data_IF_912112702224
#
_entry.id   IF_912112702224
#
_cell.length_a   1.000
_cell.length_b   1.000
_cell.length_c   1.000
_cell.angle_alpha   90.00
_cell.angle_beta   90.00
_cell.angle_gamma   90.00
#
_symmetry.space_group_name_H-M   'P 1'
#
loop_
_entity.id
_entity.type
_entity.pdbx_description
1 polymer ?
#
# COMPACT_ATOMS: atom_id res chain seq x y z
N UNK A 1 28.77 -7.67 -9.52
CA UNK A 1 27.07 -7.20 -8.21
C UNK A 1 26.47 -5.67 -8.63
N UNK A 2 24.97 -6.55 -9.09
CA UNK A 2 24.31 -5.10 -9.62
C UNK A 2 24.56 -4.02 -8.13
N UNK A 3 24.06 -2.79 -8.97
CA UNK A 3 24.26 -1.61 -7.87
C UNK A 3 23.04 -2.15 -7.18
N UNK A 4 23.02 -1.51 -5.45
CA UNK A 4 21.30 -1.58 -5.08
C UNK A 4 20.44 -0.30 -5.45
N UNK A 5 19.21 -0.92 -5.35
CA UNK A 5 17.86 0.03 -6.22
C UNK A 5 16.87 -1.20 -6.53
N UNK A 6 15.79 -0.47 -7.32
CA UNK A 6 14.89 -1.29 -8.26
C UNK A 6 15.45 -1.42 -9.36
N UNK A 7 15.25 -2.69 -9.81
CA UNK A 7 15.19 -3.26 -10.73
C UNK A 7 13.88 -2.87 -12.07
N UNK A 8 14.25 -2.31 -12.85
CA UNK A 8 12.95 -1.58 -13.83
C UNK A 8 12.61 -2.48 -15.18
N UNK A 9 14.06 -2.94 -15.45
CA UNK A 9 13.93 -4.02 -16.88
C UNK A 9 15.64 -3.69 -16.90
N UNK A 10 15.70 -3.68 -18.70
CA UNK A 10 16.93 -3.98 -19.32
C UNK A 10 16.99 -3.36 -20.59
N UNK A 11 17.93 -2.73 -21.08
CA UNK A 11 18.54 -2.08 -22.47
C UNK A 11 19.19 -3.03 -23.12
N UNK A 12 19.13 -4.08 -23.81
CA UNK A 12 20.14 -5.00 -24.84
C UNK A 12 20.55 -5.27 -23.05
N UNK A 13 21.53 -5.76 -23.05
CA UNK A 13 22.31 -6.66 -22.24
C UNK A 13 22.21 -5.81 -20.43
N UNK A 14 22.38 -4.52 -20.77
CA UNK A 14 22.46 -4.22 -19.08
C UNK A 14 21.18 -3.81 -18.44
N UNK A 15 20.95 -4.01 -17.38
CA UNK A 15 20.04 -3.68 -16.27
C UNK A 15 20.21 -2.65 -16.27
N UNK A 16 18.73 -2.07 -16.31
CA UNK A 16 18.19 -0.48 -15.72
C UNK A 16 17.94 -1.04 -14.06
N UNK A 17 18.81 -0.02 -13.33
CA UNK A 17 18.47 0.04 -11.74
C UNK A 17 18.11 1.78 -11.54
N UNK A 18 17.28 1.74 -11.07
CA UNK A 18 16.96 2.73 -10.06
C UNK A 18 17.39 3.03 -8.65
N UNK A 19 17.86 4.11 -8.59
CA UNK A 19 18.47 4.39 -7.01
C UNK A 19 18.11 6.01 -6.99
N UNK A 20 17.06 6.39 -7.55
CA UNK A 20 16.20 7.65 -7.16
C UNK A 20 15.15 7.64 -5.95
N UNK A 21 14.52 8.25 -4.98
CA UNK A 21 13.83 8.21 -4.37
C UNK A 21 12.92 8.32 -4.69
N UNK A 22 12.08 8.63 -6.03
CA UNK A 22 11.24 8.97 -6.76
C UNK A 22 10.02 7.25 -6.29
N UNK A 23 8.81 7.37 -6.22
CA UNK A 23 7.86 6.35 -6.16
C UNK A 23 7.98 5.77 -7.36
N UNK A 24 7.45 4.69 -7.60
CA UNK A 24 7.56 3.68 -9.20
C UNK A 24 6.25 3.36 -9.09
N UNK A 25 5.16 3.80 -10.43
CA UNK A 25 3.71 2.88 -10.40
C UNK A 25 4.39 1.82 -12.02
N UNK A 26 3.61 0.71 -11.36
CA UNK A 26 3.81 -0.36 -12.08
C UNK A 26 2.20 -0.56 -12.50
N UNK A 27 1.99 -0.64 -13.83
CA UNK A 27 1.18 -0.85 -14.30
C UNK A 27 0.85 -1.91 -16.17
N UNK A 28 -0.43 -2.71 -15.78
CA UNK A 28 -0.43 -3.74 -16.83
C UNK A 28 -1.15 -5.41 -16.50
N UNK A 29 -1.91 -6.39 -17.00
CA UNK A 29 -2.36 -6.87 -16.82
C UNK A 29 -2.02 -8.07 -15.95
N UNK A 30 -2.97 -8.94 -15.52
CA UNK A 30 -2.21 -10.31 -14.79
C UNK A 30 -1.55 -10.88 -16.06
N UNK A 31 -0.22 -11.70 -15.08
CA UNK A 31 0.59 -12.96 -15.57
C UNK A 31 1.13 -11.86 -17.06
N UNK A 32 1.65 -10.34 -17.28
CA UNK A 32 2.34 -9.69 -18.25
C UNK A 32 3.98 -9.75 -17.50
N UNK A 33 4.41 -9.80 -15.89
CA UNK A 33 5.63 -10.39 -15.60
C UNK A 33 5.84 -9.40 -14.93
N UNK A 34 5.39 -8.70 -14.50
CA UNK A 34 5.71 -7.21 -13.34
C UNK A 34 6.32 -7.98 -12.25
N UNK A 35 5.98 -9.09 -11.29
CA UNK A 35 6.55 -9.91 -10.63
C UNK A 35 8.19 -10.40 -10.84
N UNK A 36 8.00 -11.31 -11.88
CA UNK A 36 9.23 -11.56 -12.22
C UNK A 36 10.25 -10.88 -12.94
N UNK A 37 9.84 -9.49 -13.73
CA UNK A 37 10.46 -8.20 -13.98
C UNK A 37 10.92 -7.56 -13.05
N UNK A 38 10.31 -6.61 -12.26
CA UNK A 38 10.34 -5.60 -11.32
C UNK A 38 10.42 -6.33 -10.16
N UNK A 39 9.47 -7.03 -9.35
CA UNK A 39 9.25 -7.38 -7.68
C UNK A 39 10.46 -8.32 -7.62
N UNK A 40 10.44 -9.44 -7.73
CA UNK A 40 11.17 -10.15 -7.58
C UNK A 40 12.92 -10.17 -7.50
N UNK A 41 13.31 -9.60 -9.17
CA UNK A 41 14.69 -8.92 -8.51
C UNK A 41 14.93 -8.02 -7.91
N UNK A 42 13.79 -7.21 -8.13
CA UNK A 42 14.19 -5.94 -7.07
C UNK A 42 14.40 -6.36 -5.27
N UNK A 43 13.40 -7.29 -5.04
CA UNK A 43 13.75 -7.70 -3.47
C UNK A 43 14.86 -8.51 -3.19
N UNK A 44 15.42 -9.20 -4.23
CA UNK A 44 16.82 -9.81 -4.42
C UNK A 44 17.67 -8.59 -4.28
N UNK A 45 17.73 -7.61 -4.91
CA UNK A 45 18.67 -6.41 -5.00
C UNK A 45 18.74 -5.31 -4.00
N UNK A 46 17.90 -4.99 -3.71
CA UNK A 46 17.67 -3.81 -2.68
C UNK A 46 18.13 -4.51 -0.99
N UNK A 47 19.17 -3.81 -0.77
CA UNK A 47 19.68 -4.05 0.50
C UNK A 47 18.96 -3.57 1.86
N UNK A 48 18.04 -2.69 1.83
CA UNK A 48 17.52 -2.09 2.50
C UNK A 48 16.04 -2.44 2.98
N UNK A 49 15.25 -2.06 3.94
CA UNK A 49 14.07 -2.75 4.75
C UNK A 49 13.27 -2.60 3.45
N UNK A 50 12.32 -3.76 3.66
CA UNK A 50 10.95 -3.86 3.08
C UNK A 50 9.87 -3.86 3.64
N UNK A 51 8.36 -3.49 3.81
CA UNK A 51 7.59 -4.01 3.61
C UNK A 51 6.82 -3.99 1.88
N UNK A 52 6.19 -5.41 1.91
CA UNK A 52 5.38 -5.83 0.71
C UNK A 52 4.05 -6.31 1.07
N UNK A 53 3.34 -5.68 0.62
CA UNK A 53 2.16 -6.60 0.49
C UNK A 53 2.24 -7.82 -0.56
N UNK A 54 1.75 -9.03 -0.37
CA UNK A 54 1.48 -9.65 -1.21
C UNK A 54 0.49 -10.88 -1.33
N UNK A 55 -0.59 -10.93 -1.80
CA UNK A 55 -1.54 -11.23 -2.02
C UNK A 55 -1.71 -12.42 -2.36
N UNK A 56 -0.67 -13.44 -3.26
CA UNK A 56 -0.50 -14.75 -3.32
C UNK A 56 0.75 -15.34 -2.68
N UNK A 57 1.37 -14.54 -1.66
CA UNK A 57 2.55 -15.70 -1.45
C UNK A 57 3.58 -15.81 -2.12
N UNK A 58 3.62 -15.08 -3.36
CA UNK A 58 4.99 -14.95 -4.50
C UNK A 58 6.35 -14.54 -3.97
N UNK A 59 6.12 -13.55 -3.74
CA UNK A 59 7.26 -12.01 -3.31
C UNK A 59 8.09 -12.86 -1.99
N UNK A 60 7.27 -13.12 -0.88
CA UNK A 60 7.85 -14.08 0.41
C UNK A 60 8.07 -15.40 -0.02
N UNK A 61 7.70 -16.00 -0.67
CA UNK A 61 8.16 -17.19 -1.34
C UNK A 61 9.52 -17.45 -1.87
N UNK A 62 9.62 -16.49 -3.11
CA UNK A 62 10.78 -16.38 -3.78
C UNK A 62 11.83 -15.41 -3.50
N UNK A 63 11.55 -14.59 -2.01
CA UNK A 63 12.51 -13.43 -1.57
C UNK A 63 12.70 -13.90 -0.13
N UNK A 64 12.14 -14.41 0.76
CA UNK A 64 12.17 -14.10 2.20
C UNK A 64 13.54 -14.83 2.62
N UNK A 65 13.72 -16.02 1.74
CA UNK A 65 15.33 -16.99 2.34
C UNK A 65 16.73 -15.64 1.74
N UNK A 66 16.53 -15.33 0.82
CA UNK A 66 17.61 -14.36 0.23
C UNK A 66 17.53 -12.88 0.81
N UNK A 67 16.26 -12.79 1.44
CA UNK A 67 16.65 -11.48 2.38
C UNK A 67 17.62 -11.63 3.70
N UNK A 68 17.01 -12.91 4.08
CA UNK A 68 17.86 -13.60 5.35
C UNK A 68 19.34 -13.81 5.57
N UNK A 69 20.09 -14.55 3.75
CA UNK A 69 21.22 -14.75 3.02
C UNK A 69 21.86 -13.06 3.11
N UNK A 70 21.24 -12.20 2.68
CA UNK A 70 21.86 -10.79 3.06
C UNK A 70 21.87 -9.88 4.63
N UNK A 71 21.88 -11.03 5.48
CA UNK A 71 21.66 -10.69 6.82
C UNK A 71 20.58 -9.47 7.60
N UNK A 72 19.67 -10.03 7.03
CA UNK A 72 18.19 -9.14 7.17
C UNK A 72 17.29 -10.68 8.05
N UNK A 73 16.66 -9.81 9.14
CA UNK A 73 15.47 -10.16 9.14
C UNK A 73 13.90 -10.36 8.57
N UNK A 74 13.69 -11.52 7.99
CA UNK A 74 12.62 -11.34 7.27
C UNK A 74 11.10 -12.13 7.66
N UNK A 75 10.09 -11.53 8.33
CA UNK A 75 9.10 -11.87 8.54
C UNK A 75 7.78 -11.93 8.05
N UNK A 76 7.00 -13.17 7.86
CA UNK A 76 5.94 -13.07 6.74
C UNK A 76 4.41 -13.20 8.06
N UNK A 77 4.07 -12.10 7.95
CA UNK A 77 3.01 -11.78 8.39
C UNK A 77 1.75 -12.83 7.13
N UNK A 78 1.08 -14.20 7.51
CA UNK A 78 0.38 -14.71 6.82
C UNK A 78 -1.16 -15.07 7.46
N UNK A 79 -2.32 -14.11 7.81
CA UNK A 79 -3.31 -14.74 8.85
C UNK A 79 -4.10 -15.12 7.82
N UNK A 80 -4.86 -16.47 8.53
CA UNK A 80 -5.40 -17.60 7.50
C UNK A 80 -5.10 -18.85 7.21
N UNK A 81 -3.60 -19.14 7.33
CA UNK A 81 -2.73 -20.06 7.00
C UNK A 81 -2.57 -21.26 8.34
N UNK A 82 -3.80 -22.07 8.35
CA UNK A 82 -3.94 -22.73 9.48
C UNK A 82 -2.60 -22.95 10.44
N UNK A 83 -1.04 -22.80 9.74
CA UNK A 83 -0.04 -23.61 10.13
C UNK A 83 0.47 -22.71 11.33
N UNK A 84 -0.52 -21.36 11.77
CA UNK A 84 0.32 -20.37 12.68
C UNK A 84 0.83 -21.46 13.96
N UNK A 85 0.34 -22.25 14.32
CA UNK A 85 0.84 -23.05 15.29
C UNK A 85 1.57 -24.28 15.24
N UNK A 86 1.34 -24.72 14.35
CA UNK A 86 2.05 -25.83 13.67
C UNK A 86 3.64 -25.70 13.55
N UNK A 87 4.46 -24.20 13.15
CA UNK A 87 5.10 -23.85 12.59
C UNK A 87 5.20 -22.43 12.90
N UNK A 88 5.33 -21.99 14.66
CA UNK A 88 5.50 -20.48 14.82
C UNK A 88 6.54 -20.08 14.43
N UNK A 89 7.42 -20.83 13.76
CA UNK A 89 8.91 -20.24 13.21
C UNK A 89 9.11 -19.57 12.08
N UNK A 90 8.06 -20.50 11.17
CA UNK A 90 7.83 -20.00 9.81
C UNK A 90 7.03 -18.72 9.74
N UNK A 91 6.28 -17.89 10.42
CA UNK A 91 5.27 -16.59 10.19
C UNK A 91 4.97 -16.07 11.58
N UNK A 92 5.17 -14.38 11.39
CA UNK A 92 5.48 -13.65 12.06
C UNK A 92 4.01 -12.74 12.66
N UNK A 93 3.87 -12.51 13.97
CA UNK A 93 3.09 -12.02 14.27
C UNK A 93 2.80 -10.20 14.93
N UNK A 94 1.92 -9.64 13.93
CA UNK A 94 1.91 -8.23 14.67
C UNK A 94 0.92 -7.78 15.47
N UNK A 95 0.74 -7.37 16.20
CA UNK A 95 -0.33 -6.75 16.79
C UNK A 95 -0.28 -5.10 16.96
N UNK A 96 -1.16 -4.46 16.30
CA UNK A 96 -1.28 -3.30 15.99
C UNK A 96 -1.50 -1.89 17.17
N UNK A 97 -2.18 -2.61 18.33
CA UNK A 97 -1.62 -2.25 19.53
C UNK A 97 -0.62 -1.79 20.14
N UNK A 98 0.85 -2.22 20.04
CA UNK A 98 1.89 -2.76 20.75
C UNK A 98 2.47 -1.45 20.03
N UNK A 99 1.98 -1.25 19.03
CA UNK A 99 2.46 0.21 18.17
C UNK A 99 2.38 1.97 18.47
N UNK A 100 1.37 1.76 20.22
CA UNK A 100 0.58 2.71 20.70
C UNK A 100 1.51 3.01 21.86
N UNK A 101 2.14 4.10 21.45
CA UNK A 101 3.20 5.20 22.42
C UNK A 101 2.61 6.00 23.76
N UNK A 102 3.14 5.80 24.84
CA UNK A 102 2.93 6.30 25.63
C UNK A 102 2.64 8.06 26.03
N UNK A 103 3.52 8.46 25.00
CA UNK A 103 2.97 9.85 25.10
C UNK A 103 2.71 10.42 24.02
N UNK A 104 1.86 9.56 23.17
CA UNK A 104 1.15 9.50 22.14
C UNK A 104 -0.11 8.89 21.80
N UNK A 105 -0.66 8.32 22.98
CA UNK A 105 -1.55 7.20 22.83
C UNK A 105 -2.91 7.46 22.47
N UNK A 106 -3.37 8.71 22.50
CA UNK A 106 -4.99 9.12 22.10
C UNK A 106 -4.61 9.08 20.44
N UNK A 107 -3.59 9.94 19.97
CA UNK A 107 -3.07 10.02 18.35
C UNK A 107 -3.01 8.78 17.86
N UNK A 108 -2.20 7.86 18.33
CA UNK A 108 -1.68 6.55 17.78
C UNK A 108 -2.71 5.55 17.91
N UNK A 109 -3.56 5.59 18.92
CA UNK A 109 -4.92 4.72 19.16
C UNK A 109 -6.05 5.02 17.66
N UNK A 110 -6.26 7.11 17.68
CA UNK A 110 -7.19 7.51 16.50
C UNK A 110 -6.76 7.12 15.20
N UNK A 111 -5.44 6.67 14.86
CA UNK A 111 -5.32 6.43 13.31
C UNK A 111 -5.30 4.98 13.34
N UNK A 112 -5.55 4.01 14.51
CA UNK A 112 -5.93 2.54 14.36
C UNK A 112 -7.65 2.81 14.19
N UNK A 113 -8.51 3.54 14.81
CA UNK A 113 -9.82 4.10 14.55
C UNK A 113 -10.36 4.30 13.32
N UNK A 114 -9.44 5.44 12.70
CA UNK A 114 -9.93 6.07 11.49
C UNK A 114 -9.60 4.74 10.39
N UNK A 115 -8.25 4.44 10.49
CA UNK A 115 -7.97 3.08 9.48
C UNK A 115 -9.02 2.14 9.17
N UNK A 116 -10.13 1.72 10.60
CA UNK A 116 -10.79 0.43 11.02
C UNK A 116 -12.39 1.04 10.19
N UNK A 117 -12.74 2.54 10.65
CA UNK A 117 -13.98 3.27 10.47
C UNK A 117 -13.90 3.75 9.23
N UNK A 118 -13.07 4.60 7.90
CA UNK A 118 -13.08 4.48 7.43
C UNK A 118 -13.05 3.22 6.03
N UNK A 119 -12.76 2.14 6.24
CA UNK A 119 -13.02 1.03 5.80
C UNK A 119 -14.33 0.59 5.02
N UNK A 120 -15.10 1.20 6.08
CA UNK A 120 -16.86 0.80 5.96
C UNK A 120 -17.52 2.21 5.05
N UNK A 121 -18.18 1.35 3.73
CA UNK A 121 -18.43 2.36 2.51
C UNK A 121 -20.11 2.54 2.76
N UNK A 122 -21.07 1.92 3.59
CA UNK A 122 -22.22 2.23 3.88
C UNK A 122 -22.48 3.89 3.97
N UNK A 123 -24.16 4.09 3.11
CA UNK A 123 -24.29 5.72 3.06
C UNK A 123 -25.07 5.82 4.50
N UNK A 124 -25.65 4.81 5.18
CA UNK A 124 -26.35 4.96 6.45
C UNK A 124 -25.48 5.54 7.89
N UNK A 125 -24.07 5.73 7.38
CA UNK A 125 -23.72 5.87 8.60
C UNK A 125 -23.04 7.85 7.91
N UNK A 126 -23.45 9.02 8.36
CA UNK A 126 -23.11 10.24 8.47
C UNK A 126 -21.67 10.44 8.64
N UNK A 127 -21.07 11.83 8.24
CA UNK A 127 -20.02 11.99 8.68
C UNK A 127 -20.11 12.22 10.13
N UNK A 128 -21.15 12.41 10.77
CA UNK A 128 -21.19 12.91 12.07
C UNK A 128 -21.08 11.47 12.75
N UNK A 129 -21.72 10.87 12.38
CA UNK A 129 -22.00 9.29 13.35
C UNK A 129 -20.70 8.53 13.11
N UNK A 130 -19.70 8.66 12.08
CA UNK A 130 -18.41 8.56 11.55
C UNK A 130 -17.30 9.17 12.90
N UNK A 131 -17.63 9.96 13.09
CA UNK A 131 -16.67 10.85 14.01
C UNK A 131 -16.80 10.77 15.68
N UNK A 132 -18.05 10.14 15.83
CA UNK A 132 -18.52 9.79 17.21
C UNK A 132 -17.85 8.48 17.28
N UNK A 133 -17.89 7.83 16.20
CA UNK A 133 -17.71 6.12 16.42
C UNK A 133 -15.93 6.23 16.55
N UNK A 134 -15.63 7.04 15.72
CA UNK A 134 -13.78 7.10 15.54
C UNK A 134 -13.31 7.43 17.15
N UNK A 135 -14.16 8.25 17.43
CA UNK A 135 -13.51 8.81 19.37
C UNK A 135 -14.21 8.01 20.05
N UNK A 136 -15.74 7.23 19.98
CA UNK A 136 -15.63 5.70 21.29
C UNK A 136 -14.72 4.40 20.93
N UNK A 137 -14.37 4.39 19.54
CA UNK A 137 -13.47 3.31 19.30
C UNK A 137 -11.86 3.28 20.15
N UNK A 138 -11.68 4.55 20.03
CA UNK A 138 -10.21 5.11 20.42
C UNK A 138 -10.43 5.03 21.99
N UNK A 139 -11.19 5.88 22.54
CA UNK A 139 -11.57 5.13 23.75
C UNK A 139 -11.42 4.16 24.26
N UNK A 140 -12.23 3.12 23.19
CA UNK A 140 -12.53 1.47 24.31
C UNK A 140 -11.11 1.00 23.91
N UNK A 141 -10.34 1.78 22.34
CA UNK A 141 -8.68 1.11 22.45
C UNK A 141 -7.84 1.60 23.79
N UNK A 142 -7.65 2.60 24.42
CA UNK A 142 -7.05 3.24 25.73
C UNK A 142 -7.95 2.58 26.81
N UNK A 143 -9.04 2.58 27.19
CA UNK A 143 -9.44 1.99 28.32
C UNK A 143 -9.28 -0.05 28.14
N UNK A 144 -9.16 -0.66 27.37
CA UNK A 144 -8.68 -1.80 26.93
C UNK A 144 -7.22 -2.06 27.20
N UNK A 145 -6.63 -1.42 26.75
CA UNK A 145 -5.22 -1.52 27.09
C UNK A 145 -4.59 -1.17 28.47
N UNK A 146 -5.53 -0.28 28.80
CA UNK A 146 -5.30 -0.12 30.32
C UNK A 146 -5.77 -1.16 31.66
N UNK A 147 -6.80 -1.77 31.34
CA UNK A 147 -7.57 -2.84 32.11
C UNK A 147 -6.81 -4.63 31.52
N UNK A 148 -6.15 -4.47 30.30
CA UNK A 148 -5.61 -6.07 29.72
C UNK A 148 -4.32 -5.84 29.24
N UNK A 149 -3.48 -6.42 30.10
CA UNK A 149 -1.65 -6.81 29.67
C UNK A 149 -1.44 -6.85 28.56
N UNK A 150 -2.08 -7.92 27.68
CA UNK A 150 -1.59 -8.11 26.36
C UNK A 150 -2.39 -8.09 25.70
N UNK A 151 -3.68 -6.80 25.51
CA UNK A 151 -4.68 -6.23 24.49
C UNK A 151 -4.16 -5.81 23.67
N UNK A 152 -5.32 -6.73 22.44
CA UNK A 152 -5.61 -6.97 20.96
C UNK A 152 -6.69 -5.91 20.36
N UNK A 153 -6.90 -6.52 19.39
CA UNK A 153 -8.40 -5.54 18.37
C UNK A 153 -9.37 -7.04 18.67
N UNK A 154 -8.98 -7.74 19.04
CA UNK A 154 -9.88 -8.99 19.37
C UNK A 154 -10.19 -8.65 21.03
N UNK A 155 -9.80 -7.96 21.86
CA UNK A 155 -9.77 -7.73 23.27
C UNK A 155 -10.99 -6.44 23.59
N UNK A 156 -10.45 -5.33 22.23
CA UNK A 156 -11.39 -4.23 22.33
C UNK A 156 -12.49 -4.58 21.29
N UNK A 157 -12.79 -5.83 20.96
CA UNK A 157 -14.15 -6.11 20.45
C UNK A 157 -14.96 -6.24 21.48
N UNK A 158 -14.55 -7.41 21.80
CA UNK A 158 -15.21 -8.17 23.51
C UNK A 158 -15.59 -7.43 24.02
N UNK A 159 -14.79 -6.26 24.42
CA UNK A 159 -14.87 -5.30 25.94
C UNK A 159 -16.40 -3.74 25.28
N UNK A 160 -16.26 -4.30 23.90
CA UNK A 160 -17.84 -3.30 23.27
C UNK A 160 -19.19 -4.30 23.41
N UNK A 161 -18.50 -5.49 22.84
CA UNK A 161 -19.79 -6.46 22.83
C UNK A 161 -19.95 -6.40 24.37
N UNK A 162 -19.68 -6.37 25.10
CA UNK A 162 -20.31 -6.20 26.66
C UNK A 162 -20.57 -5.22 27.25
N UNK A 163 -20.23 -4.18 26.68
CA UNK A 163 -20.96 -2.87 26.68
C UNK A 163 -22.10 -2.79 26.33
N UNK A 164 -21.83 -3.27 25.19
CA UNK A 164 -23.57 -3.20 23.94
C UNK A 164 -24.63 -3.97 25.19
N UNK A 165 -23.83 -5.03 25.74
CA UNK A 165 -24.93 -5.72 26.72
C UNK A 165 -25.71 -5.16 27.66
N UNK A 166 -24.19 -5.04 28.91
CA UNK A 166 -24.44 -4.49 29.80
C UNK A 166 -24.95 -2.95 30.37
N UNK A 167 -24.55 -2.41 28.97
CA UNK A 167 -24.83 -0.43 28.92
C UNK A 167 -24.16 -0.10 30.18
N UNK A 168 -22.55 -0.72 31.04
CA UNK A 168 -22.67 0.04 32.04
C UNK A 168 -21.33 1.18 32.10
N UNK A 169 -21.98 2.11 32.43
CA UNK A 169 -21.29 3.74 32.05
C UNK A 169 -19.85 3.37 32.72
N UNK A 170 -19.90 2.72 34.24
CA UNK A 170 -18.49 2.42 34.91
C UNK A 170 -17.19 2.27 33.63
N UNK A 171 -17.57 1.25 32.68
CA UNK A 171 -16.16 1.06 31.79
C UNK A 171 -15.61 2.54 31.40
N UNK A 172 -15.64 3.71 31.22
CA UNK A 172 -15.49 4.96 31.04
C UNK A 172 -14.75 5.52 31.99
N UNK A 173 -14.58 4.87 33.63
CA UNK A 173 -13.60 4.96 34.13
C UNK A 173 -12.20 4.55 34.67
N UNK A 174 -11.74 5.42 34.25
CA UNK A 174 -9.68 5.02 34.33
C UNK A 174 -9.11 5.89 35.46
N UNK A 175 -8.61 5.46 36.00
CA UNK A 175 -7.81 6.22 37.23
C UNK A 175 -6.44 6.82 36.54
N UNK A 176 -6.12 7.14 35.24
CA UNK A 176 -5.10 7.45 34.67
C UNK A 176 -5.64 9.23 34.32
N UNK A 177 -4.90 10.00 35.32
CA UNK A 177 -5.13 11.90 34.86
C UNK A 177 -5.27 12.05 33.42
N UNK A 178 -3.50 11.50 32.88
CA UNK A 178 -3.55 12.10 31.85
C UNK A 178 -4.75 11.80 30.42
N UNK A 179 -5.60 10.51 30.58
CA UNK A 179 -6.41 10.34 29.78
C UNK A 179 -7.72 10.14 30.13
N UNK A 180 -8.14 10.97 31.58
CA UNK A 180 -9.37 11.11 31.97
C UNK A 180 -9.86 12.15 31.18
N UNK A 181 -9.27 13.12 30.88
CA UNK A 181 -10.11 14.35 29.93
C UNK A 181 -10.69 13.60 28.82
N UNK A 182 -9.81 13.09 27.71
CA UNK A 182 -10.08 12.81 26.50
C UNK A 182 -11.80 11.33 26.54
N UNK A 183 -11.03 10.65 27.59
CA UNK A 183 -12.34 9.58 27.89
C UNK A 183 -13.53 10.04 28.40
N UNK A 184 -13.50 11.38 29.86
CA UNK A 184 -14.90 11.91 30.25
C UNK A 184 -15.17 12.29 28.68
N UNK A 185 -14.52 13.25 27.55
CA UNK A 185 -15.17 13.71 26.32
C UNK A 185 -15.80 12.95 25.32
N UNK A 186 -15.44 11.29 25.34
CA UNK A 186 -16.08 11.00 24.64
C UNK A 186 -17.23 9.97 25.19
N UNK A 187 -17.41 9.51 26.25
CA UNK A 187 -18.69 9.47 27.55
C UNK A 187 -19.03 10.27 26.90
N UNK A 188 -19.16 11.66 27.20
CA UNK A 188 -20.07 12.74 27.51
C UNK A 188 -21.08 13.08 26.05
N UNK A 189 -19.77 12.80 25.04
CA UNK A 189 -19.95 12.78 23.73
C UNK A 189 -21.40 11.79 23.35
N UNK A 190 -20.88 10.47 23.93
CA UNK A 190 -21.62 9.20 23.24
C UNK A 190 -23.13 9.54 23.89
N UNK A 191 -23.43 9.86 25.16
CA UNK A 191 -24.66 10.07 26.20
C UNK A 191 -25.65 11.29 25.97
N UNK A 192 -25.10 12.05 24.58
CA UNK A 192 -25.62 12.94 24.21
C UNK A 192 -26.59 12.57 22.47
N UNK A 193 -25.94 11.42 22.23
CA UNK A 193 -26.79 10.84 21.39
C UNK A 193 -28.17 10.10 21.44
N UNK A 194 -28.63 10.46 20.50
CA UNK A 194 -30.25 9.68 20.30
C UNK A 194 -29.77 8.01 20.50
N UNK A 195 -30.83 7.53 21.33
CA UNK A 195 -30.75 5.64 20.98
C UNK A 195 -30.65 5.32 19.69
N UNK A 196 -30.87 5.82 18.82
CA UNK A 196 -30.66 5.23 17.55
C UNK A 196 -29.08 5.33 16.93
N UNK A 197 -29.04 6.68 17.13
CA UNK A 197 -27.35 7.09 17.14
C UNK A 197 -26.56 5.97 17.48
N UNK A 198 -26.97 5.81 18.84
CA UNK A 198 -25.84 4.92 19.95
C UNK A 198 -26.31 3.26 19.27
N UNK A 199 -26.95 2.73 18.71
CA UNK A 199 -27.26 1.98 18.12
C UNK A 199 -26.13 1.68 16.52
N UNK A 200 -26.22 3.17 15.87
CA UNK A 200 -25.76 3.49 14.91
C UNK A 200 -24.36 2.91 15.26
N UNK A 201 -23.78 4.25 16.35
CA UNK A 201 -22.75 4.14 16.39
C UNK A 201 -21.39 2.85 16.76
N UNK A 202 -22.62 2.08 17.78
CA UNK A 202 -22.10 0.74 18.07
C UNK A 202 -22.01 -0.26 17.30
N UNK A 203 -22.71 -0.14 16.15
CA UNK A 203 -23.42 -1.31 15.13
C UNK A 203 -21.54 -0.94 14.18
N UNK A 204 -21.42 0.29 14.04
CA UNK A 204 -20.26 0.64 13.12
C UNK A 204 -18.92 0.28 13.54
N UNK A 205 -19.21 0.55 15.16
CA UNK A 205 -17.96 0.55 15.56
C UNK A 205 -17.63 -1.61 16.18
N UNK A 206 -18.16 -2.71 15.75
CA UNK A 206 -18.52 -3.14 15.71
C UNK A 206 -18.23 -4.56 14.60
N UNK A 207 -19.00 -3.50 13.71
CA UNK A 207 -18.55 -4.03 12.14
C UNK A 207 -17.16 -3.97 11.64
N UNK A 208 -16.11 -2.83 12.10
CA UNK A 208 -15.24 -2.49 11.68
C UNK A 208 -14.05 -3.85 12.45
N UNK A 209 -14.42 -4.30 13.27
CA UNK A 209 -13.80 -5.23 14.20
C UNK A 209 -13.97 -6.58 14.41
N UNK A 210 -15.31 -6.94 13.14
CA UNK A 210 -15.62 -8.49 13.04
C UNK A 210 -14.66 -9.59 12.52
N UNK A 211 -13.64 -8.92 12.03
CA UNK A 211 -12.55 -9.86 11.11
C UNK A 211 -11.94 -10.62 12.48
N UNK A 212 -12.21 -9.63 13.51
CA UNK A 212 -11.04 -9.96 14.57
C UNK A 212 -11.58 -11.48 15.70
N UNK A 213 -12.88 -11.70 14.91
CA UNK A 213 -13.99 -12.90 15.47
C UNK A 213 -13.20 -14.13 15.03
N UNK A 214 -12.35 -14.03 13.90
CA UNK A 214 -11.81 -15.25 13.18
C UNK A 214 -11.10 -15.98 14.14
N UNK A 215 -10.73 -17.02 14.87
CA UNK A 215 -9.19 -17.88 15.16
C UNK A 215 -8.20 -17.56 14.58
N UNK A 216 -8.53 -17.47 13.12
CA UNK A 216 -6.47 -17.46 12.87
C UNK A 216 -6.44 -15.91 12.82
N UNK A 217 -6.84 -15.11 13.12
CA UNK A 217 -7.01 -13.59 13.78
C UNK A 217 -5.85 -13.68 14.67
N UNK A 218 -6.28 -14.24 15.29
CA UNK A 218 -5.63 -14.49 17.42
C UNK A 218 -4.18 -14.77 17.36
N UNK A 219 -3.70 -16.08 16.10
CA UNK A 219 -2.16 -16.71 16.14
C UNK A 219 -1.38 -15.36 15.70
N UNK A 220 -2.16 -14.91 14.75
CA UNK A 220 -1.10 -13.88 13.71
C UNK A 220 -1.17 -12.44 14.52
N UNK A 221 -2.36 -11.97 15.26
CA UNK A 221 -2.33 -10.56 15.93
C UNK A 221 -2.27 -10.72 17.70
N UNK A 222 -1.91 -11.17 18.19
CA UNK A 222 -1.81 -11.32 19.60
C UNK A 222 -0.66 -10.71 20.06
N UNK A 223 0.29 -10.62 19.52
CA UNK A 223 2.29 -10.02 20.05
C UNK A 223 2.39 -9.74 18.64
N UNK A 224 3.79 -9.07 19.03
CA UNK A 224 4.80 -8.65 18.10
C UNK A 224 5.85 -8.83 17.94
N UNK A 225 6.51 -9.63 16.72
CA UNK A 225 7.98 -9.87 16.65
C UNK A 225 8.64 -8.96 16.15
N UNK A 226 8.38 -8.07 15.56
CA UNK A 226 8.59 -7.12 15.21
C UNK A 226 8.11 -5.25 15.46
N UNK A 227 8.44 -4.12 15.22
CA UNK A 227 8.13 -3.24 15.47
C UNK A 227 8.13 -2.17 13.65
N UNK A 228 7.14 -1.53 13.82
CA UNK A 228 7.56 -0.50 12.34
C UNK A 228 8.60 0.63 12.62
N UNK A 229 8.84 0.86 13.80
CA UNK A 229 10.85 1.50 14.10
C UNK A 229 11.17 0.44 13.70
N UNK A 230 11.12 -1.00 13.31
CA UNK A 230 12.45 -1.70 12.82
C UNK A 230 12.96 -1.49 11.37
N UNK A 231 11.53 -1.16 10.64
CA UNK A 231 11.24 -0.96 9.04
C UNK A 231 12.24 0.61 8.97
N UNK A 232 12.36 1.40 9.91
CA UNK A 232 13.28 2.47 9.61
C UNK A 232 15.02 2.87 10.26
N UNK A 233 15.35 1.84 10.35
CA UNK A 233 16.36 1.20 11.27
C UNK A 233 17.39 0.94 10.14
N UNK A 234 18.38 2.14 9.84
CA UNK A 234 18.87 1.69 8.64
C UNK A 234 20.04 1.12 8.87
N UNK A 235 20.64 0.66 10.78
CA UNK A 235 21.62 0.13 10.30
C UNK A 235 21.34 -2.09 10.56
N UNK A 236 20.17 -2.36 10.99
CA UNK A 236 19.44 -3.47 11.37
C UNK A 236 18.53 -3.58 9.79
N UNK A 237 18.37 -3.50 8.75
CA UNK A 237 17.44 -3.32 7.67
C UNK A 237 16.45 -4.97 7.73
N UNK A 238 15.07 -4.81 7.52
CA UNK A 238 14.54 -5.83 8.09
C UNK A 238 13.30 -5.87 6.75
N UNK A 239 12.83 -7.15 6.57
CA UNK A 239 11.69 -7.64 5.85
C UNK A 239 10.49 -8.00 6.75
N UNK A 240 9.31 -7.04 5.60
CA UNK A 240 7.96 -7.82 6.26
C UNK A 240 7.67 -7.86 5.30
N UNK A 241 6.52 -9.30 4.94
CA UNK A 241 5.63 -9.65 3.44
C UNK A 241 4.77 -10.11 4.49
N UNK A 242 3.60 -8.72 4.18
CA UNK A 242 2.10 -9.35 4.58
C UNK A 242 1.13 -10.02 3.30
N UNK A 243 1.54 -11.68 3.44
CA UNK A 243 0.82 -12.27 3.00
C UNK A 243 -0.52 -12.83 2.71
N UNK A 244 -1.48 -12.29 2.07
CA UNK A 244 -2.70 -12.94 2.05
C UNK A 244 -3.22 -13.91 0.87
N UNK A 245 -2.59 -15.26 1.29
CA UNK A 245 -2.83 -16.18 0.50
C UNK A 245 -4.40 -16.71 1.04
N UNK A 246 -5.29 -17.71 -0.52
CA UNK A 246 -6.18 -17.42 -0.24
C UNK A 246 -7.53 -16.60 -0.08
N UNK A 247 -7.33 -15.49 -0.69
CA UNK A 247 -7.80 -13.51 -0.40
C UNK A 247 -8.32 -13.59 0.22
N UNK A 248 -8.27 -13.92 1.92
CA UNK A 248 -8.57 -13.58 2.44
C UNK A 248 -8.97 -11.51 3.17
N UNK A 249 -9.63 -11.36 2.25
CA UNK A 249 -10.17 -9.70 1.97
C UNK A 249 -10.57 -9.29 2.94
N UNK A 250 -11.08 -9.74 4.50
CA UNK A 250 -11.09 -10.14 5.74
C UNK A 250 -9.84 -9.20 6.75
N UNK A 251 -8.89 -9.56 5.82
CA UNK A 251 -8.07 -8.80 6.85
C UNK A 251 -7.58 -7.24 6.33
N UNK A 252 -7.90 -7.07 5.37
CA UNK A 252 -7.71 -5.76 4.35
C UNK A 252 -7.68 -4.67 5.46
N UNK A 253 -8.55 -4.59 6.35
CA UNK A 253 -8.71 -3.73 7.40
C UNK A 253 -7.26 -3.45 8.30
N UNK A 254 -6.47 -4.42 8.39
CA UNK A 254 -5.58 -4.68 8.93
C UNK A 254 -4.06 -4.55 8.96
N UNK A 255 -4.04 -4.27 7.32
CA UNK A 255 -3.31 -3.68 5.92
C UNK A 255 -3.23 -2.48 6.03
N UNK A 256 -4.29 -1.74 6.05
CA UNK A 256 -4.72 -0.09 6.37
C UNK A 256 -4.04 0.13 7.52
N UNK A 257 -4.53 -0.49 8.29
CA UNK A 257 -3.93 0.09 9.77
C UNK A 257 -2.43 -0.01 9.69
N UNK A 258 -2.09 -0.84 9.43
CA UNK A 258 -0.33 -1.03 9.38
C UNK A 258 0.23 0.48 8.45
N UNK A 259 -0.41 0.16 6.77
CA UNK A 259 0.20 1.43 6.32
C UNK A 259 -0.20 3.07 6.81
N UNK A 260 -0.88 3.16 7.48
CA UNK A 260 -1.42 4.01 8.44
C UNK A 260 -0.76 4.49 9.58
N UNK A 261 -0.09 3.69 10.66
CA UNK A 261 0.65 3.28 11.33
C UNK A 261 2.11 4.20 11.00
N UNK A 262 2.86 3.10 9.51
CA UNK A 262 3.84 3.52 9.08
C UNK A 262 4.24 4.69 8.22
N UNK A 263 3.01 4.98 7.62
CA UNK A 263 3.15 6.72 7.30
C UNK A 263 2.85 7.57 8.53
N UNK A 264 2.24 7.46 9.29
CA UNK A 264 2.07 8.25 10.78
C UNK A 264 3.75 8.59 10.92
N UNK A 265 4.16 7.50 11.58
CA UNK A 265 5.74 7.38 11.92
C UNK A 265 6.69 7.72 11.02
N UNK A 266 6.74 7.67 10.32
CA UNK A 266 7.55 8.43 8.69
C UNK A 266 7.42 9.90 9.33
N UNK A 267 5.73 10.29 8.76
CA UNK A 267 6.02 11.97 8.96
C UNK A 267 6.12 12.38 9.97
N UNK A 268 5.85 12.04 11.27
CA UNK A 268 6.16 12.43 12.61
C UNK A 268 8.20 12.65 12.96
N UNK A 269 8.39 11.28 12.22
CA UNK A 269 10.10 11.72 12.74
C UNK A 269 10.73 12.39 11.70
N UNK A 270 10.00 12.59 10.59
CA UNK A 270 10.61 13.47 9.82
C UNK A 270 10.88 14.95 9.86
N UNK A 271 10.43 15.41 11.23
CA UNK A 271 9.98 16.85 11.57
C UNK A 271 11.46 16.93 12.70
N UNK A 272 12.17 15.74 12.98
CA UNK A 272 13.38 15.59 13.40
C UNK A 272 14.61 15.28 13.19
N UNK A 273 14.48 15.01 11.65
CA UNK A 273 16.03 14.04 10.86
C UNK A 273 16.20 14.60 9.51
N UNK A 274 17.00 15.09 9.18
CA UNK A 274 17.44 15.95 7.54
C UNK A 274 17.00 15.01 6.50
N UNK A 275 17.02 15.44 5.31
CA UNK A 275 16.73 15.07 4.26
C UNK A 275 17.36 14.33 3.63
N UNK A 276 17.07 12.69 3.15
CA UNK A 276 17.81 11.65 2.90
C UNK A 276 18.08 11.54 1.10
N UNK A 277 19.24 11.62 0.79
CA UNK A 277 19.48 11.27 -0.95
C UNK A 277 18.77 9.73 -1.26
N UNK A 278 19.10 8.72 -0.21
CA UNK A 278 19.13 7.17 -0.71
C UNK A 278 17.75 6.97 0.24
N UNK A 279 16.86 6.06 -0.56
CA UNK A 279 16.06 5.01 0.20
C UNK A 279 16.70 4.42 1.21
N UNK A 280 15.72 3.99 1.96
CA UNK A 280 15.92 3.33 3.43
C UNK A 280 14.66 2.53 3.84
N UNK A 281 13.77 2.50 2.92
CA UNK A 281 12.53 1.40 3.01
C UNK A 281 11.87 1.63 2.03
N UNK A 282 11.46 0.42 1.39
CA UNK A 282 10.19 -0.18 0.06
C UNK A 282 9.63 -0.61 0.84
N UNK A 283 8.36 -0.12 0.49
CA UNK A 283 6.74 -0.15 0.74
C UNK A 283 6.37 -0.69 -1.30
N UNK A 284 5.55 -1.72 -0.81
CA UNK A 284 5.35 -3.06 -2.07
C UNK A 284 4.25 -2.84 -2.04
N UNK A 285 3.07 -1.94 -3.01
CA UNK A 285 2.00 -2.28 -3.19
C UNK A 285 1.44 -2.61 -3.61
N UNK A 286 1.24 -4.08 -3.91
CA UNK A 286 1.07 -5.03 -4.49
C UNK A 286 -0.84 -5.11 -5.04
N UNK A 287 -1.09 -5.16 -6.30
CA UNK A 287 -3.07 -4.71 -6.37
C UNK A 287 -3.29 -3.62 -5.84
N UNK A 288 -2.52 -3.00 -5.46
CA UNK A 288 -3.05 -1.58 -4.58
C UNK A 288 -4.50 -1.30 -4.65
N UNK A 289 -5.70 -1.30 -5.59
CA UNK A 289 -6.53 -1.39 -6.28
C UNK A 289 -7.97 -1.83 -4.72
N UNK A 290 -6.96 -3.55 -4.79
CA UNK A 290 -7.91 -4.35 -3.82
C UNK A 290 -7.56 -3.91 -2.19
N UNK A 291 -6.95 -3.03 -1.74
CA UNK A 291 -6.81 -2.18 -0.46
C UNK A 291 -7.83 -1.50 -0.64
N UNK A 292 -8.70 -0.83 -1.80
CA UNK A 292 -9.85 -0.01 -1.48
C UNK A 292 -9.25 1.42 -1.28
N UNK A 293 -10.38 2.16 -0.61
CA UNK A 293 -10.09 3.49 0.07
C UNK A 293 -9.19 3.54 1.16
N UNK A 294 -7.98 3.73 1.46
CA UNK A 294 -7.26 3.81 2.26
C UNK A 294 -7.67 5.09 3.56
N UNK A 295 -7.62 6.11 3.03
CA UNK A 295 -8.27 7.33 3.63
C UNK A 295 -9.65 7.81 3.30
N UNK A 296 -10.18 8.40 3.94
CA UNK A 296 -12.17 8.97 3.83
C UNK A 296 -11.50 10.18 2.69
N UNK A 297 -10.40 10.90 3.05
CA UNK A 297 -10.00 11.70 1.82
C UNK A 297 -8.89 11.04 1.18
N UNK A 298 -9.26 10.83 -0.11
CA UNK A 298 -8.04 10.42 -1.20
C UNK A 298 -6.59 11.53 -1.08
N UNK A 299 -7.42 12.94 -1.09
CA UNK A 299 -6.22 13.57 -1.23
C UNK A 299 -5.06 13.44 -0.46
N UNK A 300 -5.73 13.44 0.97
CA UNK A 300 -4.48 12.99 2.27
C UNK A 300 -3.59 11.90 1.56
N UNK A 301 -3.99 10.85 0.96
CA UNK A 301 -3.25 9.87 0.74
C UNK A 301 -2.63 10.09 -0.19
N UNK A 302 -2.65 11.00 -1.39
CA UNK A 302 -2.15 11.49 -2.44
C UNK A 302 -1.10 12.29 -1.77
N UNK A 303 -1.21 13.56 -0.63
CA UNK A 303 -0.15 14.46 -0.13
C UNK A 303 0.60 13.38 0.78
N UNK A 304 0.53 12.04 1.28
CA UNK A 304 1.55 11.15 2.45
C UNK A 304 2.22 10.57 1.15
N UNK A 305 1.72 10.08 0.07
CA UNK A 305 2.01 9.72 -0.80
C UNK A 305 3.86 10.11 -1.12
N UNK A 306 2.93 11.37 -1.69
CA UNK A 306 4.22 12.59 -2.67
C UNK A 306 5.40 12.95 -1.55
N UNK A 307 5.15 12.88 -0.17
CA UNK A 307 5.74 13.23 1.10
C UNK A 307 6.86 12.43 1.55
N UNK A 308 6.79 10.88 1.23
CA UNK A 308 6.96 10.14 1.86
C UNK A 308 8.76 9.73 1.03
N UNK A 309 8.83 10.01 -0.11
CA UNK A 309 10.39 10.00 -0.50
C UNK A 309 11.63 11.02 0.02
N UNK A 310 10.66 12.10 0.35
CA UNK A 310 11.69 12.83 1.14
C UNK A 310 12.35 12.92 2.39
N UNK A 311 11.70 11.56 2.75
CA UNK A 311 12.21 10.84 4.32
C UNK A 311 12.80 9.51 3.90
N UNK A 312 13.50 9.20 2.39
CA UNK A 312 13.83 8.25 2.51
C UNK A 312 12.92 6.82 2.22
N UNK A 313 11.90 6.99 1.82
CA UNK A 313 10.84 5.99 1.81
C UNK A 313 10.25 6.30 0.11
N UNK A 314 10.62 4.56 -0.09
CA UNK A 314 10.38 4.46 -1.65
C UNK A 314 8.65 3.75 -1.63
N UNK A 315 8.00 4.13 -2.48
CA UNK A 315 6.89 3.53 -3.10
C UNK A 315 6.78 2.73 -4.27
N UNK A 316 6.65 1.06 -4.47
CA UNK A 316 5.79 0.95 -5.84
C UNK A 316 4.62 0.73 -5.60
N UNK A 317 4.27 1.21 -6.15
CA UNK A 317 2.51 0.08 -6.67
C UNK A 317 1.93 0.13 -7.79
N UNK A 318 1.30 -0.88 -7.52
CA UNK A 318 1.20 -1.66 -8.72
C UNK A 318 -0.22 -2.11 -8.95
N UNK A 319 -0.82 -1.81 -10.35
CA UNK A 319 -2.12 -1.87 -10.70
C UNK A 319 -2.17 -3.08 -11.85
N UNK A 320 -3.61 -3.32 -12.28
CA UNK A 320 -3.83 -4.40 -13.34
C UNK A 320 -3.75 -3.50 -14.32
N UNK A 321 -4.90 -2.77 -14.55
CA UNK A 321 -5.76 -1.54 -15.22
C UNK A 321 -5.80 -0.36 -14.58
N UNK A 322 -5.37 0.69 -15.32
CA UNK A 322 -5.61 2.10 -15.50
C UNK A 322 -7.30 2.54 -14.72
N UNK A 323 -8.19 1.95 -15.49
CA UNK A 323 -9.62 2.24 -15.24
C UNK A 323 -9.86 1.87 -13.52
N UNK A 324 -9.20 0.34 -12.81
CA UNK A 324 -9.07 0.20 -11.61
C UNK A 324 -9.18 1.73 -10.61
N UNK A 325 -8.39 2.05 -11.28
CA UNK A 325 -7.54 3.36 -9.97
C UNK A 325 -8.95 4.39 -10.52
N UNK A 326 -9.29 4.36 -11.60
CA UNK A 326 -10.54 5.30 -12.29
C UNK A 326 -11.54 5.49 -11.04
N UNK A 327 -11.81 4.49 -11.30
CA UNK A 327 -13.25 3.59 -9.95
C UNK A 327 -13.17 3.64 -9.15
N UNK A 328 -11.78 3.56 -8.51
CA UNK A 328 -11.63 3.78 -6.96
C UNK A 328 -11.10 5.41 -6.53
N UNK A 329 -10.92 6.47 -7.32
CA UNK A 329 -10.64 7.65 -7.02
C UNK A 329 -11.70 8.76 -7.55
N UNK A 330 -12.10 7.97 -8.86
CA UNK A 330 -12.41 9.01 -9.68
C UNK A 330 -11.94 9.31 -10.94
N UNK A 331 -11.88 9.82 -12.19
CA UNK A 331 -11.33 10.41 -12.95
C UNK A 331 -10.65 11.64 -12.79
N UNK A 332 -11.46 12.49 -12.22
CA UNK A 332 -10.82 13.88 -11.68
C UNK A 332 -9.75 13.59 -11.04
N UNK A 333 -9.22 12.36 -9.84
CA UNK A 333 -8.13 12.49 -9.54
C UNK A 333 -7.12 11.84 -9.88
N UNK A 334 -7.51 11.16 -11.33
CA UNK A 334 -6.14 10.53 -11.67
C UNK A 334 -5.07 11.04 -11.62
N UNK A 335 -5.11 12.38 -12.43
CA UNK A 335 -4.33 13.64 -12.32
C UNK A 335 -3.19 13.61 -11.19
N UNK A 336 -3.89 13.64 -9.82
CA UNK A 336 -2.97 14.12 -8.67
C UNK A 336 -2.41 12.62 -8.10
N UNK A 337 -2.69 11.45 -8.58
CA UNK A 337 -2.92 10.01 -8.19
C UNK A 337 -1.60 9.99 -9.06
N UNK A 338 -1.37 9.97 -10.46
CA UNK A 338 -0.79 10.19 -11.31
C UNK A 338 0.92 10.79 -10.91
N UNK A 339 0.82 12.08 -10.38
CA UNK A 339 1.64 13.59 -10.20
C UNK A 339 2.50 12.68 -8.56
N UNK A 340 1.98 11.62 -8.08
CA UNK A 340 3.10 10.90 -6.90
C UNK A 340 3.44 10.30 -7.67
N UNK A 341 4.13 9.46 -8.72
CA UNK A 341 5.45 8.64 -9.45
C UNK A 341 6.21 9.74 -10.13
N UNK A 342 7.38 9.58 -9.79
CA UNK A 342 8.71 10.22 -11.20
C UNK A 342 8.88 8.86 -11.95
N UNK A 343 8.27 8.13 -12.01
CA UNK A 343 8.74 6.80 -13.09
C UNK A 343 7.29 5.84 -13.02
N UNK A 344 6.90 5.69 -14.06
CA UNK A 344 5.95 4.87 -14.17
C UNK A 344 6.26 3.76 -15.69
N UNK A 345 5.96 2.47 -15.13
CA UNK A 345 6.30 1.26 -16.75
C UNK A 345 5.22 0.68 -16.50
N UNK A 346 4.70 0.12 -17.72
CA UNK A 346 3.22 -0.05 -18.51
C UNK A 346 3.54 -1.02 -19.02
N UNK A 347 3.29 -2.55 -18.82
CA UNK A 347 3.43 -3.70 -19.44
C UNK A 347 2.54 -4.32 -20.16
N UNK A 348 2.68 -3.81 -21.20
CA UNK A 348 1.56 -4.62 -22.37
C UNK A 348 0.24 -3.96 -22.23
N UNK A 349 0.08 -2.65 -21.58
CA UNK A 349 -1.26 -2.43 -21.52
C UNK A 349 -2.66 -2.50 -22.09
N UNK A 350 -3.26 -3.40 -21.20
CA UNK A 350 -4.76 -3.05 -22.28
C UNK A 350 -5.61 -2.11 -21.64
N UNK A 351 -5.67 -1.63 -22.57
CA UNK A 351 -6.21 0.46 -21.70
C UNK A 351 -7.59 0.29 -21.95
N UNK A 352 -8.47 -0.18 -21.11
CA UNK A 352 -9.81 -0.12 -20.84
C UNK A 352 -10.21 1.46 -20.88
N UNK A 353 -9.03 2.58 -20.67
CA UNK A 353 -8.92 3.74 -20.43
C UNK A 353 -9.94 4.51 -22.05
N UNK A 354 -10.68 5.63 -21.86
CA UNK A 354 -10.86 6.80 -22.63
C UNK A 354 -9.27 7.34 -22.36
N UNK A 355 -8.78 8.09 -23.79
CA UNK A 355 -7.83 8.26 -24.18
C UNK A 355 -7.55 9.09 -23.62
N UNK A 356 -8.56 10.47 -22.99
CA UNK A 356 -7.94 11.45 -22.01
C UNK A 356 -7.35 11.10 -20.26
N UNK A 357 -7.87 9.98 -19.89
CA UNK A 357 -8.02 9.60 -18.74
C UNK A 357 -6.59 8.42 -18.52
N UNK A 358 -6.37 8.18 -19.45
CA UNK A 358 -5.29 7.70 -19.91
C UNK A 358 -3.82 8.64 -20.03
N UNK A 359 -3.69 9.65 -20.68
CA UNK A 359 -2.98 10.64 -21.38
C UNK A 359 -3.17 11.33 -19.25
N UNK A 360 -4.05 11.02 -18.85
CA UNK A 360 -3.66 12.26 -17.36
C UNK A 360 -2.96 11.16 -16.32
N UNK A 361 -2.89 9.69 -16.41
CA UNK A 361 -1.90 8.45 -15.84
C UNK A 361 -0.66 8.94 -16.01
N UNK A 362 -0.94 9.02 -17.43
CA UNK A 362 1.33 8.56 -18.24
C UNK A 362 1.93 9.96 -17.83
N UNK A 363 1.35 11.76 -17.60
CA UNK A 363 1.52 13.11 -17.52
C UNK A 363 3.06 13.20 -18.08
N UNK A 364 2.47 13.04 -19.55
CA UNK A 364 4.03 13.13 -20.34
C UNK A 364 4.10 14.73 -20.57
N UNK A 365 5.29 15.24 -20.09
CA UNK A 365 5.51 17.06 -19.73
C UNK A 365 6.27 17.36 -20.54
N UNK A 366 7.38 16.68 -20.72
CA UNK A 366 8.28 16.95 -21.71
C UNK A 366 8.42 16.32 -23.22
N UNK A 367 7.51 16.74 -24.06
CA UNK A 367 7.82 16.37 -25.72
C UNK A 367 8.81 17.74 -26.18
N UNK A 368 9.33 18.31 -25.17
CA UNK A 368 9.92 19.35 -25.79
C UNK A 368 11.10 19.30 -26.88
N UNK A 369 11.43 18.11 -26.87
CA UNK A 369 12.61 17.54 -28.03
C UNK A 369 11.79 16.75 -29.17
N UNK A 370 10.27 16.76 -29.41
CA UNK A 370 9.44 16.88 -30.74
C UNK A 370 8.20 17.56 -30.71
N UNK A 371 8.44 18.74 -31.62
CA UNK A 371 7.41 19.89 -32.55
C UNK A 371 6.33 19.83 -31.71
N UNK A 372 6.17 21.04 -31.37
CA UNK A 372 5.18 21.61 -30.22
C UNK A 372 3.48 21.52 -30.79
N UNK A 373 3.97 20.98 -31.90
CA UNK A 373 2.27 20.98 -32.72
C UNK A 373 1.90 19.20 -32.99
N UNK A 374 2.15 18.46 -32.41
CA UNK A 374 2.00 16.93 -32.38
C UNK A 374 1.14 16.78 -31.37
N UNK A 375 0.05 15.72 -31.71
CA UNK A 375 -0.33 15.76 -30.24
C UNK A 375 -0.03 13.86 -29.90
N UNK A 376 -0.61 13.70 -28.52
CA UNK A 376 0.25 12.81 -28.17
C UNK A 376 0.26 11.21 -28.72
N UNK A 377 -0.75 11.16 -29.59
CA UNK A 377 -0.97 9.88 -30.19
C UNK A 377 0.17 9.76 -31.38
N UNK A 378 0.51 10.62 -31.95
CA UNK A 378 1.65 11.00 -32.98
C UNK A 378 3.15 10.66 -32.03
N UNK A 379 2.95 11.34 -30.89
CA UNK A 379 4.61 11.13 -29.82
C UNK A 379 4.59 9.65 -29.54
N UNK A 380 3.71 9.10 -29.17
CA UNK A 380 4.09 7.20 -28.67
C UNK A 380 4.10 6.53 -30.30
N UNK A 381 3.48 7.00 -30.85
CA UNK A 381 3.65 6.66 -32.26
C UNK A 381 5.64 6.35 -33.03
N UNK A 382 5.62 7.61 -32.52
CA UNK A 382 7.21 7.78 -32.75
C UNK A 382 8.01 7.26 -31.81
N UNK A 383 7.80 6.90 -30.45
CA UNK A 383 8.56 6.23 -29.99
C UNK A 383 8.51 4.51 -30.16
N UNK A 384 7.27 3.90 -30.57
CA UNK A 384 7.18 2.46 -30.97
C UNK A 384 7.68 2.47 -32.45
N UNK A 385 7.63 3.30 -33.38
CA UNK A 385 7.86 3.20 -34.41
C UNK A 385 9.48 3.02 -35.11
N UNK A 386 10.01 4.15 -33.71
CA UNK A 386 11.40 4.03 -33.77
C UNK A 386 12.08 2.68 -33.57
N UNK A 387 11.24 1.72 -33.01
CA UNK A 387 11.90 0.23 -32.89
C UNK A 387 10.89 -0.95 -33.47
N UNK A 388 10.21 -0.85 -34.03
CA UNK A 388 8.88 -1.84 -34.94
C UNK A 388 9.65 -1.90 -36.10
N UNK A 389 10.08 -3.12 -36.69
CA UNK A 389 10.58 -3.72 -37.69
C UNK A 389 9.17 -2.99 -38.85
N UNK A 390 9.02 -2.90 -40.09
CA UNK A 390 8.29 -2.10 -40.61
C UNK A 390 7.86 -3.08 -41.56
N UNK A 391 7.26 -4.03 -40.94
CA UNK A 391 6.73 -5.03 -41.88
C UNK A 391 4.97 -5.16 -41.20
N UNK A 392 4.72 -4.91 -40.40
CA UNK A 392 3.42 -5.04 -39.63
C UNK A 392 2.04 -4.21 -40.29
N UNK A 393 1.22 -5.08 -41.11
CA UNK A 393 0.37 -4.52 -41.68
C UNK A 393 -1.04 -3.51 -40.99
N UNK A 394 -1.18 -4.55 -40.04
CA UNK A 394 -2.32 -3.95 -38.66
C UNK A 394 -1.56 -3.23 -37.90
N UNK A 395 -0.28 -2.87 -37.92
CA UNK A 395 -0.06 -1.29 -36.61
C UNK A 395 -0.10 -0.35 -37.93
N UNK A 396 0.50 -0.38 -39.16
CA UNK A 396 0.25 0.81 -40.17
C UNK A 396 -1.16 1.07 -40.10
N UNK A 397 -1.83 0.03 -40.01
CA UNK A 397 -3.82 0.68 -39.72
C UNK A 397 -3.61 1.31 -38.58
N UNK A 398 -3.09 1.11 -37.81
CA UNK A 398 -3.63 1.68 -36.15
C UNK A 398 -3.16 2.61 -36.08
N UNK A 399 -1.92 2.64 -36.68
CA UNK A 399 -1.36 4.50 -36.77
C UNK A 399 -2.07 5.36 -37.32
N UNK A 400 -2.51 4.83 -38.95
CA UNK A 400 -3.54 6.05 -39.85
C UNK A 400 -4.31 6.71 -39.16
N UNK A 401 -5.22 5.38 -38.36
CA UNK A 401 -6.28 5.37 -37.64
C UNK A 401 -6.41 6.76 -36.53
N UNK A 402 -5.06 6.72 -35.95
CA UNK A 402 -5.17 6.89 -34.50
C UNK A 402 -5.74 6.47 -33.46
N UNK A 403 -5.73 5.60 -33.68
CA UNK A 403 -5.95 3.95 -32.32
C UNK A 403 -4.33 3.75 -31.62
N UNK A 404 -3.94 4.41 -30.17
CA UNK A 404 -3.47 4.71 -29.49
C UNK A 404 -3.68 3.03 -28.54
N UNK A 405 -5.10 2.53 -28.30
CA UNK A 405 -4.53 1.01 -27.96
C UNK A 405 -4.14 -0.11 -29.12
N UNK A 406 -4.42 0.41 -30.23
CA UNK A 406 -4.03 -0.27 -31.86
C UNK A 406 -2.50 -0.39 -31.45
N UNK A 407 -1.88 0.92 -31.46
CA UNK A 407 -0.85 0.70 -31.00
C UNK A 407 0.11 0.34 -29.72
N UNK A 408 -0.68 0.69 -28.55
CA UNK A 408 0.09 -0.09 -27.41
C UNK A 408 -0.04 -1.82 -27.55
N UNK A 409 -1.14 -2.08 -27.95
CA UNK A 409 -1.02 -3.63 -27.95
C UNK A 409 -0.06 -4.36 -29.06
N UNK A 410 0.55 -3.50 -30.09
CA UNK A 410 2.02 -4.43 -30.48
C UNK A 410 3.34 -3.93 -30.03
N UNK A 411 3.20 -3.53 -28.23
CA UNK A 411 4.15 -3.82 -27.54
C UNK A 411 4.46 -5.22 -27.28
N UNK A 412 5.57 -5.43 -28.10
CA UNK A 412 6.39 -6.99 -27.77
C UNK A 412 5.85 -7.49 -26.28
N UNK A 413 6.07 -8.63 -26.55
CA UNK A 413 5.51 -9.47 -25.20
C UNK A 413 6.64 -8.94 -24.07
N UNK A 414 7.96 -8.97 -24.66
CA UNK A 414 9.17 -8.75 -23.71
C UNK A 414 9.71 -7.01 -23.50
N UNK A 415 8.54 -5.98 -24.10
CA UNK A 415 8.49 -4.52 -24.13
C UNK A 415 8.30 -3.87 -23.09
N UNK A 416 8.36 -3.11 -22.29
CA UNK A 416 7.86 -2.25 -21.68
C UNK A 416 7.72 -0.85 -21.82
N UNK A 417 6.99 0.27 -21.78
CA UNK A 417 6.79 1.70 -21.76
C UNK A 417 6.82 1.82 -20.64
N UNK A 418 8.27 2.95 -20.53
CA UNK A 418 8.95 3.63 -19.80
C UNK A 418 9.13 4.89 -19.17
N UNK A 419 8.06 5.37 -18.54
CA UNK A 419 7.86 7.03 -18.44
C UNK A 419 9.21 7.55 -16.80
N UNK A 420 9.95 7.90 -17.21
CA UNK A 420 11.28 8.92 -15.97
C UNK A 420 10.99 10.79 -16.37
N UNK A 421 10.46 11.32 -15.00
CA UNK A 421 9.97 11.99 -15.42
C UNK A 421 9.34 12.61 -16.36
N UNK A 422 8.22 12.08 -17.28
CA UNK A 422 7.64 12.72 -18.30
C UNK A 422 8.41 12.14 -19.66
N UNK A 423 9.55 11.74 -19.61
CA UNK A 423 10.35 11.34 -20.50
C UNK A 423 10.06 10.15 -21.07
N UNK A 424 9.36 9.61 -22.07
CA UNK A 424 9.18 8.46 -22.31
C UNK A 424 10.26 7.44 -23.46
N UNK A 425 10.24 6.61 -22.73
CA UNK A 425 11.37 5.03 -23.64
C UNK A 425 10.67 3.80 -23.77
N UNK A 426 11.00 2.76 -24.66
CA UNK A 426 11.08 1.55 -24.47
C UNK A 426 11.97 1.02 -23.73
N UNK A 427 11.96 0.20 -22.80
CA UNK A 427 12.95 -0.66 -22.36
C UNK A 427 12.72 -2.63 -22.81
N UNK A 428 13.07 -3.56 -22.53
CA UNK A 428 13.48 -4.57 -22.13
C UNK A 428 12.61 -5.39 -20.81
N UNK A 429 12.01 -6.41 -20.80
CA UNK A 429 11.60 -7.31 -19.97
C UNK A 429 13.11 -8.40 -19.42
N UNK A 430 13.51 -8.38 -18.09
CA UNK A 430 14.08 -9.20 -17.86
C UNK A 430 13.40 -10.69 -17.36
N UNK A 431 13.91 -11.36 -17.75
CA UNK A 431 13.39 -13.06 -17.33
C UNK A 431 14.11 -13.67 -16.23
N UNK A 432 13.51 -13.12 -15.17
CA UNK A 432 14.54 -13.54 -13.90
C UNK A 432 15.05 -15.16 -13.58
N UNK A 433 14.22 -16.42 -13.86
CA UNK A 433 15.00 -17.01 -14.56
C UNK A 433 15.94 -17.77 -15.30
N UNK A 434 16.18 -17.04 -16.18
CA UNK A 434 16.89 -16.91 -17.49
C UNK A 434 17.88 -15.93 -17.76
N UNK A 435 17.85 -14.98 -17.16
CA UNK A 435 19.11 -13.82 -17.54
C UNK A 435 20.10 -13.73 -16.17
N UNK A 436 21.01 -13.59 -16.24
CA UNK A 436 22.24 -13.33 -15.54
C UNK A 436 21.94 -11.50 -15.01
N UNK A 437 22.22 -11.21 -13.53
CA UNK A 437 22.85 -12.05 -12.64
C UNK A 437 21.46 -13.41 -11.72
N UNK A 438 20.41 -13.42 -12.41
CA UNK A 438 19.41 -13.60 -11.38
C UNK A 438 19.06 -15.49 -11.42
N UNK A 439 19.93 -15.70 -12.39
CA UNK A 439 19.63 -17.28 -12.29
C UNK A 439 20.60 -18.25 -11.65
N UNK A 440 21.80 -17.80 -10.52
CA UNK A 440 22.37 -18.06 -10.27
C UNK A 440 21.77 -18.86 -8.75
#
# INVERSE_FOLDING_TARGET
>A
MLKDGIVLGKNNKTIIIDQSKDNILLCGPCRCGKGVNTVIPTLKNFHKSVFAIDWHGEASHFCADDRRKMGQKAFIISPGEDDHDAHPSKFAAFNPLDEIRKECEISDAEVISLALISSITSSEYTPAIRQVAILIQTAFIIICRSKIKDANLFSVLQMIKEFKEKKDANIFNIDDVTRVGFIKQARDKFLQLSDEEINLVLTLVLDSLTFTDDIRYRSAFNKSDFKISDLLDELNPISVFFSLRGWHRQYIPLLRIILHQIFNRVLETSQLSNQTEEPKLLILLDEFPELGKIYENEMLFFYNLKQLPRYGIKTIVIIQDPWQIAKMLGSKNLKGFAECFGQKLFFAPNIGLPIRDFEMLIQINSWNEFDNNSNFISKVKNIIYKRIDHQSKNLKKAFLNNDVNGVLQFLRINDIFYINHGAASLINKIHYFKDAPFNQ
#
